data_IF_717254865466
#
_entry.id   IF_717254865466
#
_cell.length_a   1.000
_cell.length_b   1.000
_cell.length_c   1.000
_cell.angle_alpha   90.00
_cell.angle_beta   90.00
_cell.angle_gamma   90.00
#
_symmetry.space_group_name_H-M   'P 1'
#
loop_
_entity.id
_entity.type
_entity.pdbx_description
1 polymer ?
#
# COMPACT_ATOMS: atom_id res chain seq x y z
N UNK A 1 66.64 19.17 8.11
CA UNK A 1 66.79 17.67 8.49
C UNK A 1 66.41 16.77 7.75
N UNK A 2 66.81 16.06 6.97
CA UNK A 2 66.61 15.18 5.44
C UNK A 2 66.25 13.85 7.00
N UNK A 3 64.57 13.91 6.37
CA UNK A 3 64.36 12.63 7.30
C UNK A 3 64.76 11.10 6.18
N UNK A 4 65.45 10.25 7.06
CA UNK A 4 65.77 9.07 5.98
C UNK A 4 64.68 8.60 6.13
N UNK A 5 63.59 8.14 5.19
CA UNK A 5 63.62 7.08 4.75
C UNK A 5 63.54 5.65 4.91
N UNK A 6 63.02 5.22 5.88
CA UNK A 6 63.48 4.00 6.23
C UNK A 6 62.84 2.91 5.32
N UNK A 7 63.83 2.27 4.64
CA UNK A 7 62.77 1.58 3.23
C UNK A 7 61.91 0.35 3.88
N UNK A 8 60.63 0.57 3.98
CA UNK A 8 59.68 -0.85 4.16
C UNK A 8 59.59 -1.71 3.58
N UNK A 9 59.96 -3.11 3.75
CA UNK A 9 59.96 -4.19 3.35
C UNK A 9 58.75 -4.67 2.92
N UNK A 10 57.75 -5.00 2.04
CA UNK A 10 56.29 -5.60 2.12
C UNK A 10 56.69 -6.82 2.23
N UNK A 11 55.25 -7.05 3.41
CA UNK A 11 55.35 -8.91 4.17
C UNK A 11 54.29 -9.07 3.82
N UNK A 12 53.76 -10.40 2.89
CA UNK A 12 52.45 -10.65 2.46
C UNK A 12 52.03 -11.59 3.27
N UNK A 13 51.14 -12.43 3.66
CA UNK A 13 50.73 -12.92 4.76
C UNK A 13 50.19 -14.29 3.63
N UNK A 14 49.18 -13.92 2.77
CA UNK A 14 48.61 -14.32 1.82
C UNK A 14 48.24 -13.31 0.37
N UNK A 15 47.41 -13.87 -1.12
CA UNK A 15 47.17 -13.36 -1.88
C UNK A 15 46.54 -11.73 -2.13
N UNK A 16 45.93 -11.21 -1.23
CA UNK A 16 45.41 -10.26 -0.64
C UNK A 16 45.57 -9.59 0.96
N UNK A 17 45.07 -8.21 0.48
CA UNK A 17 45.07 -7.43 2.22
C UNK A 17 46.48 -6.42 2.15
N UNK A 18 46.50 -5.77 3.24
CA UNK A 18 48.10 -5.43 3.47
C UNK A 18 49.24 -5.57 3.09
N UNK A 19 50.30 -5.11 3.16
CA UNK A 19 51.32 -5.26 3.13
C UNK A 19 52.58 -5.04 4.14
N UNK A 20 51.46 -4.34 5.12
CA UNK A 20 52.33 -3.68 6.39
C UNK A 20 53.37 -2.39 6.02
N UNK A 21 53.34 -1.98 4.54
CA UNK A 21 53.64 -0.93 4.25
C UNK A 21 53.24 0.08 3.77
N UNK A 22 51.91 0.16 3.90
CA UNK A 22 51.24 1.04 2.84
C UNK A 22 50.95 0.56 1.96
N UNK A 23 51.20 -0.65 1.24
CA UNK A 23 50.88 -1.26 -0.17
C UNK A 23 49.98 -2.21 0.47
N UNK A 24 49.90 -3.07 -0.63
CA UNK A 24 48.76 -4.44 -0.75
C UNK A 24 49.08 -5.81 -1.51
N UNK A 25 49.14 -7.05 -0.56
CA UNK A 25 49.53 -8.00 -1.12
C UNK A 25 48.93 -8.63 -2.33
N UNK A 26 48.04 -7.61 -3.14
CA UNK A 26 47.43 -8.60 -4.25
C UNK A 26 45.84 -7.94 -4.29
N UNK A 27 45.09 -8.46 -5.31
CA UNK A 27 44.28 -7.92 -5.44
C UNK A 27 42.82 -9.58 -5.38
N UNK A 28 41.74 -9.67 -5.06
CA UNK A 28 40.89 -10.86 -5.47
C UNK A 28 40.32 -10.63 -7.02
N UNK A 29 40.52 -11.76 -7.57
CA UNK A 29 39.77 -12.00 -8.55
C UNK A 29 38.03 -11.61 -8.90
N UNK A 30 36.90 -11.29 -9.73
CA UNK A 30 36.08 -10.64 -10.00
C UNK A 30 35.01 -11.74 -9.16
N UNK A 31 34.59 -11.06 -8.13
CA UNK A 31 33.25 -12.37 -7.56
C UNK A 31 33.87 -13.11 -5.84
N UNK A 32 35.56 -12.47 -5.74
CA UNK A 32 36.00 -13.04 -4.40
C UNK A 32 36.36 -11.58 -3.31
N UNK A 33 36.00 -11.77 -2.08
CA UNK A 33 36.40 -11.05 -1.41
C UNK A 33 37.56 -11.48 -0.30
N UNK A 34 38.31 -10.43 -0.04
CA UNK A 34 39.57 -10.63 1.08
C UNK A 34 38.99 -11.19 2.51
N UNK A 35 39.27 -11.97 3.44
CA UNK A 35 38.71 -12.24 4.23
C UNK A 35 40.06 -13.02 4.97
N UNK A 36 40.79 -12.11 5.64
CA UNK A 36 42.37 -12.81 6.56
C UNK A 36 43.33 -12.73 5.80
N UNK A 37 43.87 -11.92 4.49
CA UNK A 37 44.47 -11.87 3.72
C UNK A 37 44.44 -13.01 2.77
N UNK A 38 43.16 -14.14 2.21
CA UNK A 38 43.03 -14.54 1.62
C UNK A 38 41.83 -14.50 1.03
N UNK A 39 41.87 -14.78 -0.63
CA UNK A 39 40.43 -14.34 -1.44
C UNK A 39 39.43 -15.62 -1.44
N UNK A 40 38.53 -15.97 -0.79
CA UNK A 40 37.26 -16.55 -0.13
C UNK A 40 36.41 -15.95 -1.14
N UNK A 41 35.47 -17.49 -1.65
CA UNK A 41 35.00 -16.96 -2.46
C UNK A 41 33.19 -15.84 -1.89
N UNK A 42 33.29 -15.18 -2.52
CA UNK A 42 32.29 -13.77 -2.67
C UNK A 42 31.25 -14.22 -2.40
N UNK A 43 29.98 -13.64 -1.56
CA UNK A 43 29.03 -14.15 -1.55
C UNK A 43 27.98 -13.69 -2.99
N UNK A 44 27.60 -14.42 -3.32
CA UNK A 44 26.51 -13.72 -4.96
C UNK A 44 25.16 -13.78 -4.52
N UNK A 45 24.98 -12.80 -5.02
CA UNK A 45 23.07 -12.02 -4.25
C UNK A 45 22.49 -12.89 -5.24
N UNK A 46 21.17 -13.86 -4.61
CA UNK A 46 20.43 -14.05 -4.58
C UNK A 46 18.83 -13.71 -5.16
N UNK A 47 18.98 -12.73 -5.90
CA UNK A 47 18.05 -11.70 -5.80
C UNK A 47 16.79 -12.23 -7.70
N UNK A 48 17.05 -13.61 -8.28
CA UNK A 48 16.12 -14.33 -8.94
C UNK A 48 14.88 -14.25 -8.54
N UNK A 49 14.01 -13.23 -9.42
CA UNK A 49 12.73 -13.73 -9.47
C UNK A 49 12.14 -13.44 -7.93
N UNK A 50 12.96 -12.31 -7.30
CA UNK A 50 12.55 -11.59 -6.05
C UNK A 50 12.78 -9.93 -6.42
N UNK A 51 11.72 -9.52 -5.80
CA UNK A 51 11.82 -8.07 -5.46
C UNK A 51 11.69 -7.09 -4.32
N UNK A 52 11.79 -7.95 -3.24
CA UNK A 52 12.57 -7.61 -2.01
C UNK A 52 13.00 -8.70 -1.26
N UNK A 53 13.52 -8.06 0.35
CA UNK A 53 13.90 -9.20 1.14
C UNK A 53 15.56 -9.23 1.09
N UNK A 54 16.16 -10.33 1.85
CA UNK A 54 17.49 -10.25 1.71
C UNK A 54 18.26 -10.90 0.35
N UNK A 55 19.51 -10.35 0.20
CA UNK A 55 19.80 -11.02 -1.11
C UNK A 55 21.02 -12.09 -0.57
N UNK A 56 21.18 -12.67 0.27
CA UNK A 56 21.62 -13.30 0.60
C UNK A 56 23.19 -13.70 1.50
N UNK A 57 23.84 -12.39 1.03
CA UNK A 57 24.86 -11.58 1.45
C UNK A 57 25.03 -10.56 2.25
N UNK A 58 24.01 -10.05 3.23
CA UNK A 58 23.64 -8.89 4.22
C UNK A 58 23.47 -7.98 3.20
N UNK A 59 22.66 -7.96 2.06
CA UNK A 59 21.63 -7.00 1.14
C UNK A 59 20.96 -7.38 0.96
N UNK A 60 20.32 -6.72 -0.33
CA UNK A 60 18.68 -6.43 -0.06
C UNK A 60 18.47 -6.76 -2.00
N UNK A 61 17.09 -7.21 -2.14
CA UNK A 61 16.95 -7.51 -3.42
C UNK A 61 16.02 -6.53 -3.79
N UNK A 62 15.34 -5.82 -2.58
CA UNK A 62 15.00 -4.61 -2.76
C UNK A 62 13.78 -4.39 -1.66
N UNK A 63 12.84 -3.53 -1.85
CA UNK A 63 12.03 -2.70 -0.92
C UNK A 63 10.55 -2.78 -1.16
N UNK A 64 9.47 -3.01 -0.74
CA UNK A 64 8.12 -2.71 -0.92
C UNK A 64 7.48 -1.20 -0.34
N UNK A 65 6.86 -1.15 -1.41
CA UNK A 65 6.31 0.13 -0.88
C UNK A 65 5.55 0.60 0.20
N UNK A 66 5.03 1.82 0.71
CA UNK A 66 4.11 1.49 1.67
C UNK A 66 2.88 0.44 1.83
N UNK A 67 2.42 0.33 2.89
CA UNK A 67 0.85 -0.66 3.14
C UNK A 67 1.34 -2.08 2.10
N UNK A 68 2.43 -2.64 1.95
CA UNK A 68 2.64 -3.53 1.68
C UNK A 68 3.96 -4.03 2.11
N UNK A 69 4.57 -5.41 2.88
CA UNK A 69 5.03 -6.40 3.09
C UNK A 69 5.81 -7.55 2.32
N UNK A 70 7.66 -7.81 2.50
CA UNK A 70 8.10 -8.72 1.74
C UNK A 70 7.20 -10.31 2.28
N UNK A 71 6.77 -10.70 1.29
CA UNK A 71 6.86 -12.36 1.34
C UNK A 71 7.93 -13.33 1.74
N UNK A 72 7.76 -14.40 1.95
CA UNK A 72 8.92 -15.21 2.34
C UNK A 72 9.39 -15.51 0.91
N UNK A 73 8.83 -15.86 -0.21
CA UNK A 73 9.34 -15.79 -1.70
C UNK A 73 10.00 -14.76 -2.46
N UNK A 74 10.11 -13.36 -1.56
CA UNK A 74 10.28 -12.17 -2.40
C UNK A 74 9.60 -11.51 -2.76
N UNK A 75 8.14 -11.60 -2.54
CA UNK A 75 7.84 -10.69 -3.78
C UNK A 75 6.77 -9.69 -2.71
N UNK A 76 5.96 -8.78 -2.99
CA UNK A 76 5.77 -7.84 -1.60
C UNK A 76 3.76 -7.94 -2.25
N UNK A 77 3.41 -8.35 -0.77
CA UNK A 77 2.29 -8.34 -0.45
C UNK A 77 1.60 -7.73 0.27
N UNK A 78 0.58 -7.47 0.01
CA UNK A 78 -0.35 -6.17 1.16
C UNK A 78 0.29 -6.57 2.89
N UNK A 79 0.35 -5.46 3.67
CA UNK A 79 0.52 -6.09 4.91
C UNK A 79 -0.72 -6.02 5.48
N UNK A 80 -0.66 -6.94 6.76
CA UNK A 80 -2.30 -7.60 7.02
C UNK A 80 -2.47 -6.09 7.95
N UNK A 81 -1.72 -5.77 8.57
CA UNK A 81 -1.90 -4.42 9.76
C UNK A 81 -1.71 -3.33 9.19
N UNK A 82 -1.36 -3.11 7.85
CA UNK A 82 -1.27 -1.50 7.17
C UNK A 82 -2.25 -1.01 7.59
N UNK A 83 -2.57 0.24 7.62
CA UNK A 83 -4.10 1.41 7.82
C UNK A 83 -4.06 1.81 6.46
N UNK A 84 -5.49 1.90 5.89
CA UNK A 84 -6.02 2.34 4.52
C UNK A 84 -6.95 3.80 5.43
N UNK A 85 -7.28 4.73 4.64
CA UNK A 85 -8.00 5.68 4.11
C UNK A 85 -9.10 5.50 3.16
N UNK A 86 -10.06 5.03 3.08
CA UNK A 86 -11.15 5.00 2.23
C UNK A 86 -11.73 6.21 2.54
N UNK A 87 -11.25 6.95 1.43
CA UNK A 87 -12.24 8.43 1.38
C UNK A 87 -13.41 8.17 -0.09
N UNK A 88 -14.77 8.31 0.55
CA UNK A 88 -15.18 8.55 -0.39
C UNK A 88 -15.82 9.74 -0.91
N UNK A 89 -15.33 9.97 -1.93
CA UNK A 89 -15.19 10.98 -2.71
C UNK A 89 -16.29 11.86 -3.39
N UNK A 90 -16.99 11.04 -4.75
CA UNK A 90 -18.66 11.93 -4.69
C UNK A 90 -19.04 10.65 -5.42
N UNK A 91 -20.09 10.67 -5.70
CA UNK A 91 -21.62 9.97 -6.36
C UNK A 91 -22.23 10.86 -7.11
N UNK A 92 -23.09 9.24 -7.68
CA UNK A 92 -24.28 9.91 -8.76
C UNK A 92 -25.74 9.19 -8.68
N UNK A 93 -26.39 9.67 -8.17
CA UNK A 93 -27.67 9.39 -7.91
C UNK A 93 -28.38 9.48 -9.86
N UNK A 94 -29.31 8.47 -9.32
CA UNK A 94 -30.39 8.06 -10.44
C UNK A 94 -31.30 8.71 -9.99
N UNK A 95 -32.36 9.73 -10.90
CA UNK A 95 -33.71 9.67 -10.64
C UNK A 95 -34.85 8.92 -10.09
N UNK A 96 -35.62 8.49 -9.29
CA UNK A 96 -36.79 7.86 -9.22
C UNK A 96 -37.58 7.79 -10.05
N UNK A 97 -37.54 6.44 -10.57
CA UNK A 97 -38.38 5.91 -12.18
C UNK A 97 -39.88 6.07 -11.37
N UNK A 98 -39.85 5.72 -10.10
CA UNK A 98 -41.13 4.72 -9.82
C UNK A 98 -42.08 5.93 -9.33
N UNK A 99 -41.97 7.38 -9.29
CA UNK A 99 -42.95 8.63 -8.73
C UNK A 99 -42.72 8.81 -7.23
N UNK A 100 -42.45 7.73 -6.40
CA UNK A 100 -42.22 8.03 -5.10
C UNK A 100 -41.19 9.23 -4.53
N UNK A 101 -41.21 10.50 -4.85
CA UNK A 101 -40.38 11.62 -4.20
C UNK A 101 -39.49 11.00 -3.12
N UNK A 102 -38.17 11.33 -3.40
CA UNK A 102 -37.22 10.98 -2.66
C UNK A 102 -37.13 11.84 -1.41
N UNK A 103 -38.25 12.96 -1.28
CA UNK A 103 -38.29 14.18 -0.64
C UNK A 103 -39.53 14.19 -0.55
N UNK A 104 -40.78 13.78 0.78
CA UNK A 104 -41.91 14.76 0.75
C UNK A 104 -41.58 16.11 1.27
N UNK A 105 -42.17 17.29 1.20
CA UNK A 105 -42.83 17.82 0.29
C UNK A 105 -42.41 18.09 -1.21
N UNK A 106 -41.33 17.52 -1.34
CA UNK A 106 -40.64 17.67 -3.26
C UNK A 106 -39.42 18.03 -2.93
N UNK A 107 -38.28 17.66 -3.70
CA UNK A 107 -36.97 17.67 -3.87
C UNK A 107 -35.80 16.87 -4.51
N UNK A 108 -34.84 17.07 -4.60
CA UNK A 108 -33.80 15.78 -5.08
C UNK A 108 -32.96 14.96 -3.82
N UNK A 109 -32.83 14.10 -4.37
CA UNK A 109 -32.36 13.23 -2.73
C UNK A 109 -31.34 13.88 -1.99
N UNK A 110 -31.16 13.46 -0.43
CA UNK A 110 -29.95 13.91 0.48
C UNK A 110 -29.25 12.88 0.64
N UNK A 111 -28.31 12.87 -0.30
CA UNK A 111 -27.45 11.29 -0.17
C UNK A 111 -26.60 11.23 0.54
N UNK A 112 -26.24 10.12 1.46
CA UNK A 112 -25.26 9.45 2.44
C UNK A 112 -24.85 8.51 1.92
N UNK A 113 -23.21 8.01 2.16
CA UNK A 113 -22.52 6.55 1.94
C UNK A 113 -22.54 6.54 3.77
N UNK A 114 -22.95 4.92 3.72
CA UNK A 114 -22.40 4.10 4.82
C UNK A 114 -21.88 3.05 4.50
N UNK A 115 -21.08 3.00 5.26
CA UNK A 115 -19.63 1.63 5.05
C UNK A 115 -19.39 0.99 6.40
N UNK A 116 -19.66 -0.54 6.12
CA UNK A 116 -20.32 -0.88 7.24
C UNK A 116 -18.77 -2.30 7.21
N UNK A 117 -17.60 -2.25 8.43
CA UNK A 117 -16.57 -3.10 8.13
C UNK A 117 -15.99 -3.17 9.30
N UNK A 118 -16.01 -4.54 9.31
CA UNK A 118 -15.71 -5.37 10.52
C UNK A 118 -17.03 -5.09 11.42
N UNK A 119 -18.49 -5.39 10.71
CA UNK A 119 -19.97 -5.38 11.65
C UNK A 119 -19.79 -3.86 12.23
N UNK A 120 -18.95 -2.53 12.22
CA UNK A 120 -19.19 -1.15 12.58
C UNK A 120 -19.31 -1.01 11.46
N UNK A 121 -20.63 -0.07 11.44
CA UNK A 121 -21.08 1.06 10.26
C UNK A 121 -20.77 2.29 10.69
N UNK A 122 -20.12 3.18 9.67
CA UNK A 122 -19.89 4.82 9.96
C UNK A 122 -20.77 5.18 8.52
N UNK A 123 -20.80 6.36 8.81
CA UNK A 123 -21.73 7.40 7.30
C UNK A 123 -21.09 8.32 7.10
N UNK A 124 -21.20 8.64 5.97
CA UNK A 124 -20.73 10.27 5.28
C UNK A 124 -21.30 11.39 6.24
N UNK A 125 -21.36 12.40 5.98
CA UNK A 125 -22.17 13.85 6.37
C UNK A 125 -23.52 13.81 5.19
N UNK A 126 -24.68 13.58 5.18
CA UNK A 126 -25.50 14.21 4.12
C UNK A 126 -25.07 15.49 3.27
N UNK A 127 -25.65 15.12 2.14
CA UNK A 127 -25.33 16.43 1.04
C UNK A 127 -26.78 16.12 0.63
N UNK A 128 -27.23 17.96 1.08
CA UNK A 128 -28.80 18.24 0.45
C UNK A 128 -28.87 18.41 -0.98
N UNK A 129 -30.13 17.48 -1.34
CA UNK A 129 -30.44 17.73 -2.34
C UNK A 129 -29.86 17.98 -3.71
N UNK A 130 -29.16 16.83 -4.14
CA UNK A 130 -28.49 16.31 -5.21
C UNK A 130 -28.38 15.05 -5.65
N UNK A 131 -28.17 15.34 -7.27
CA UNK A 131 -28.19 13.49 -7.39
C UNK A 131 -26.59 13.70 -7.92
N UNK A 132 -25.62 14.60 -7.62
CA UNK A 132 -24.25 14.28 -7.84
C UNK A 132 -24.18 14.71 -6.56
N UNK A 133 -23.53 14.34 -5.38
CA UNK A 133 -23.19 14.49 -4.40
C UNK A 133 -21.51 14.60 -3.68
N UNK A 134 -20.82 15.02 -3.17
CA UNK A 134 -19.43 15.63 -2.65
C UNK A 134 -19.01 15.07 -1.12
N UNK A 135 -19.00 14.10 -1.17
CA UNK A 135 -18.72 13.84 0.80
C UNK A 135 -17.24 14.27 1.24
N UNK A 136 -16.17 13.65 0.04
CA UNK A 136 -14.69 13.87 0.58
C UNK A 136 -14.44 13.11 1.89
N UNK A 137 -14.75 12.10 2.26
CA UNK A 137 -15.36 11.44 3.93
C UNK A 137 -14.40 10.50 3.67
N UNK A 138 -13.35 10.58 5.05
CA UNK A 138 -12.54 9.26 5.20
C UNK A 138 -13.02 8.22 5.94
N UNK A 139 -12.77 7.08 6.11
CA UNK A 139 -13.18 5.76 6.54
C UNK A 139 -11.13 5.26 6.57
N UNK A 140 -11.97 4.94 8.32
CA UNK A 140 -10.16 4.19 8.40
C UNK A 140 -9.75 2.85 9.01
N UNK A 141 -9.68 2.21 8.36
CA UNK A 141 -9.64 0.37 8.62
C UNK A 141 -8.02 -0.11 8.54
N UNK A 142 -8.01 -1.51 9.14
CA UNK A 142 -6.45 -1.99 8.43
C UNK A 142 -6.71 -2.97 7.22
N UNK A 143 -5.95 -3.19 6.47
CA UNK A 143 -5.90 -4.05 5.09
C UNK A 143 -6.70 -4.78 5.65
N UNK A 144 -6.49 -6.20 6.88
CA UNK A 144 -7.42 -7.14 7.46
C UNK A 144 -8.58 -7.05 7.50
N UNK A 145 -9.30 -6.09 8.00
CA UNK A 145 -10.48 -5.07 8.29
C UNK A 145 -11.21 -5.22 7.09
N UNK A 146 -10.54 -4.76 5.60
CA UNK A 146 -10.84 -4.58 4.26
C UNK A 146 -11.09 -5.87 3.80
N UNK A 147 -10.32 -6.67 3.73
CA UNK A 147 -10.28 -7.77 3.31
C UNK A 147 -10.96 -8.67 3.91
N UNK A 148 -11.68 -8.40 5.11
CA UNK A 148 -12.35 -9.49 5.76
C UNK A 148 -14.12 -9.29 5.11
N UNK A 149 -14.21 -7.90 4.61
CA UNK A 149 -15.42 -7.78 3.67
C UNK A 149 -16.03 -6.23 3.76
N UNK A 150 -16.27 -5.01 3.34
CA UNK A 150 -16.63 -4.09 3.31
C UNK A 150 -18.23 -4.39 2.60
N UNK A 151 -19.30 -3.90 3.65
CA UNK A 151 -20.58 -3.60 2.91
C UNK A 151 -20.88 -2.03 2.43
N UNK A 152 -21.18 -1.63 1.42
CA UNK A 152 -21.62 -0.43 1.57
C UNK A 152 -23.31 -0.01 1.10
N UNK A 153 -23.86 0.98 1.29
CA UNK A 153 -25.31 1.02 1.41
C UNK A 153 -25.44 2.97 0.83
N UNK A 154 -26.25 3.20 -0.12
CA UNK A 154 -25.87 4.77 0.15
C UNK A 154 -27.67 5.06 0.51
N UNK A 155 -28.15 5.78 1.14
CA UNK A 155 -29.55 5.69 1.74
C UNK A 155 -29.78 7.23 1.48
N UNK A 156 -30.86 8.05 1.68
CA UNK A 156 -31.24 9.12 1.65
C UNK A 156 -31.93 9.04 2.79
N UNK A 157 -31.49 10.66 3.05
CA UNK A 157 -32.06 10.84 4.36
C UNK A 157 -32.76 12.06 4.68
N UNK A 158 -34.31 11.40 4.59
CA UNK A 158 -35.05 12.61 4.84
C UNK A 158 -35.57 12.78 6.46
N UNK A 159 -36.11 13.77 6.78
CA UNK A 159 -36.35 14.70 8.46
C UNK A 159 -37.23 12.97 9.04
N UNK A 160 -37.80 11.93 8.44
CA UNK A 160 -38.27 11.01 9.25
C UNK A 160 -37.76 9.69 9.07
N UNK A 161 -37.55 9.42 8.09
CA UNK A 161 -37.35 7.87 7.53
C UNK A 161 -35.62 8.08 6.38
N UNK A 162 -34.84 7.27 6.39
CA UNK A 162 -34.28 6.73 5.41
C UNK A 162 -34.51 5.88 4.13
N UNK A 163 -34.36 6.56 3.42
CA UNK A 163 -34.94 5.64 2.24
C UNK A 163 -33.83 5.18 1.37
N UNK A 164 -33.51 3.88 0.80
CA UNK A 164 -33.02 3.12 0.32
C UNK A 164 -32.69 3.26 -0.92
N UNK A 165 -31.31 4.16 -1.51
CA UNK A 165 -30.80 4.25 -2.88
C UNK A 165 -29.74 2.71 -3.12
N UNK A 166 -29.23 2.83 -2.47
CA UNK A 166 -28.53 1.22 -2.96
C UNK A 166 -28.87 0.65 -1.73
N UNK A 167 -29.38 -0.75 -1.54
CA UNK A 167 -29.28 -1.81 -0.56
C UNK A 167 -27.74 -2.02 -0.15
N UNK A 168 -27.24 -2.39 1.37
CA UNK A 168 -26.21 -2.92 1.40
C UNK A 168 -25.37 -4.46 0.83
N UNK A 169 -24.76 -3.84 -0.10
CA UNK A 169 -23.93 -4.70 -0.59
C UNK A 169 -22.75 -5.35 -0.39
N UNK A 170 -22.10 -6.57 -0.02
CA UNK A 170 -20.40 -6.57 -0.04
C UNK A 170 -19.41 -5.78 -1.63
N UNK A 171 -18.62 -5.14 -1.20
CA UNK A 171 -17.89 -4.46 -2.02
C UNK A 171 -16.55 -5.68 -2.06
N UNK A 172 -16.17 -5.84 -3.12
CA UNK A 172 -14.89 -6.59 -3.44
C UNK A 172 -14.37 -5.52 -3.46
N UNK A 173 -13.10 -5.36 -2.56
CA UNK A 173 -11.86 -4.69 -2.55
C UNK A 173 -10.69 -5.85 -2.70
N UNK A 174 -10.17 -5.90 -3.80
CA UNK A 174 -9.25 -6.75 -4.35
C UNK A 174 -7.56 -6.02 -4.08
N UNK A 175 -6.65 -6.65 -4.02
CA UNK A 175 -5.19 -6.34 -4.17
C UNK A 175 -4.62 -5.38 -5.58
N UNK A 176 -5.39 -5.39 -6.34
CA UNK A 176 -5.92 -4.02 -7.73
C UNK A 176 -5.75 -3.04 -7.38
N UNK A 177 -7.48 -3.17 -6.20
CA UNK A 177 -7.56 -1.82 -5.73
C UNK A 177 -6.83 -1.09 -4.93
N UNK A 178 -6.09 -2.04 -4.02
CA UNK A 178 -5.29 -1.17 -3.21
C UNK A 178 -3.77 -0.76 -4.55
N UNK A 179 -3.61 -1.35 -5.02
CA UNK A 179 -2.40 -1.11 -6.13
C UNK A 179 -3.04 0.38 -6.16
N UNK A 180 -4.13 0.20 -7.56
CA UNK A 180 -4.48 1.43 -8.05
C UNK A 180 -5.14 2.51 -7.30
N UNK A 181 -5.09 2.51 -6.07
CA UNK A 181 -5.36 3.22 -4.66
C UNK A 181 -6.97 4.14 -5.16
N UNK A 182 -7.56 3.70 -6.03
CA UNK A 182 -9.09 3.69 -5.98
C UNK A 182 -10.24 2.58 -6.37
N UNK A 183 -11.20 2.78 -6.06
CA UNK A 183 -12.63 1.88 -6.23
C UNK A 183 -13.88 3.08 -7.09
N UNK A 184 -14.52 2.52 -7.52
CA UNK A 184 -16.16 2.46 -7.92
C UNK A 184 -17.43 1.76 -7.65
N UNK A 185 -18.34 1.91 -7.15
CA UNK A 185 -19.05 1.06 -6.72
C UNK A 185 -20.25 1.57 -7.20
N UNK A 186 -21.95 0.43 -7.81
CA UNK A 186 -22.11 0.94 -8.25
C UNK A 186 -23.73 -0.08 -8.13
N UNK A 187 -24.53 0.72 -7.65
CA UNK A 187 -25.94 0.06 -7.66
C UNK A 187 -27.54 0.07 -8.46
N UNK A 188 -28.07 -0.21 -8.64
CA UNK A 188 -29.32 0.26 -9.20
C UNK A 188 -29.83 1.64 -9.71
N UNK A 189 -29.42 2.20 -8.45
CA UNK A 189 -30.41 3.74 -8.55
C UNK A 189 -29.07 4.64 -8.09
N UNK A 190 -28.04 4.17 -8.08
CA UNK A 190 -26.46 4.95 -7.87
C UNK A 190 -25.50 3.95 -7.64
N UNK A 191 -24.46 5.39 -7.51
CA UNK A 191 -23.14 5.11 -7.49
C UNK A 191 -21.98 5.91 -6.59
N UNK A 192 -21.11 5.42 -6.24
CA UNK A 192 -19.77 6.15 -5.39
C UNK A 192 -18.58 5.98 -5.82
N UNK A 193 -17.61 6.87 -6.05
CA UNK A 193 -16.32 6.78 -6.13
C UNK A 193 -15.45 6.57 -4.83
N UNK A 194 -14.51 6.01 -4.58
CA UNK A 194 -13.46 6.27 -3.49
C UNK A 194 -11.86 6.05 -3.62
N UNK A 195 -11.24 6.82 -2.94
CA UNK A 195 -9.85 6.14 -3.20
C UNK A 195 -9.09 5.71 -1.94
N UNK A 196 -8.09 4.66 -2.11
CA UNK A 196 -7.69 4.13 -1.23
C UNK A 196 -6.17 4.53 -0.96
N UNK A 197 -6.14 5.34 0.35
CA UNK A 197 -4.46 5.70 0.55
C UNK A 197 -3.97 4.95 1.93
N UNK A 198 -2.91 4.32 1.99
CA UNK A 198 -2.08 4.20 3.27
C UNK A 198 -1.57 5.32 4.33
N UNK A 199 -2.26 5.54 5.50
CA UNK A 199 -2.02 6.29 6.21
C UNK A 199 -0.70 6.52 6.56
#
# INVERSE_FOLDING_TARGET
MAGVCKACTPSCLGNCGPDGCGGSCGSCQQGFTCEINKCVQGCTRSCSGRTCGSDGCGGSCGSCGKGYQCSGSGNCELDPSAVWVITVTKGSISESLDGDSWDFPGGLPDPLVCLKINNKEECTNTVDNTLSPVWNYPFIATTTAIQSGVKAAIYDADVTDYETICSEGLISIGKDDFRRGSLKVQCKYGSFEATLRVK
#
